data_IF_713472573849
#
_entry.id   IF_713472573849
#
_cell.length_a   1.000
_cell.length_b   1.000
_cell.length_c   1.000
_cell.angle_alpha   90.00
_cell.angle_beta   90.00
_cell.angle_gamma   90.00
#
_symmetry.space_group_name_H-M   'P 1'
#
loop_
_entity.id
_entity.type
_entity.pdbx_description
1 polymer ?
#
# COMPACT_ATOMS: atom_id res chain seq x y z
N UNK A 1 14.97 4.25 -13.94
CA UNK A 1 13.55 4.33 -13.32
C UNK A 1 12.73 4.07 -14.35
N UNK A 2 11.70 3.73 -14.19
CA UNK A 2 10.92 3.45 -15.23
C UNK A 2 9.65 4.45 -14.88
N UNK A 3 9.24 5.55 -14.23
CA UNK A 3 8.98 6.43 -14.11
C UNK A 3 9.52 8.04 -13.35
N UNK A 4 9.11 8.87 -14.00
CA UNK A 4 9.83 9.76 -13.57
C UNK A 4 8.85 10.61 -12.49
N UNK A 5 8.41 11.25 -11.35
CA UNK A 5 7.91 11.86 -10.15
C UNK A 5 8.65 13.19 -9.52
N UNK A 6 7.31 14.00 -9.85
CA UNK A 6 7.57 15.64 -9.50
C UNK A 6 6.74 16.21 -8.60
N UNK A 7 6.91 16.94 -7.81
CA UNK A 7 5.23 17.95 -7.64
C UNK A 7 5.19 19.22 -8.35
N UNK A 8 4.48 19.20 -9.12
CA UNK A 8 3.97 20.73 -9.71
C UNK A 8 2.56 21.25 -9.38
N UNK A 9 2.28 22.51 -9.19
CA UNK A 9 1.04 23.28 -8.60
C UNK A 9 0.41 22.28 -7.81
N UNK A 10 0.55 22.05 -6.60
CA UNK A 10 -0.44 21.41 -5.69
C UNK A 10 -0.83 19.69 -5.79
N UNK A 11 0.02 18.98 -7.11
CA UNK A 11 -0.30 17.62 -7.54
C UNK A 11 0.93 17.08 -7.90
N UNK A 12 0.91 15.67 -7.48
CA UNK A 12 2.21 14.63 -8.24
C UNK A 12 2.08 14.67 -9.52
N UNK A 13 3.06 14.85 -10.13
CA UNK A 13 2.99 14.79 -11.66
C UNK A 13 3.44 13.45 -12.11
N UNK A 14 3.10 12.31 -12.41
CA UNK A 14 4.22 10.95 -12.99
C UNK A 14 3.90 10.55 -14.12
N UNK A 15 5.64 10.40 -15.10
CA UNK A 15 5.38 10.21 -16.35
C UNK A 15 6.42 9.16 -16.57
N UNK A 16 5.56 8.65 -17.34
CA UNK A 16 6.20 7.65 -18.06
C UNK A 16 6.98 7.54 -18.93
N UNK A 17 8.40 6.77 -18.55
CA UNK A 17 9.22 6.63 -19.61
C UNK A 17 9.49 5.68 -20.18
N UNK A 18 8.77 4.47 -19.74
CA UNK A 18 8.64 3.26 -20.62
C UNK A 18 7.17 2.87 -20.72
N UNK A 19 7.19 1.72 -21.85
CA UNK A 19 5.55 1.35 -22.01
C UNK A 19 5.42 0.56 -21.17
N UNK A 20 5.67 -0.14 -20.38
CA UNK A 20 5.16 -1.24 -19.04
C UNK A 20 5.14 0.21 -18.09
N UNK A 21 5.77 1.76 -17.81
CA UNK A 21 4.82 2.45 -17.03
C UNK A 21 4.10 3.33 -17.88
N UNK A 22 3.32 3.20 -18.86
CA UNK A 22 2.28 4.18 -19.38
C UNK A 22 1.29 3.32 -18.60
N UNK A 23 1.03 1.73 -19.21
CA UNK A 23 0.07 0.91 -18.39
C UNK A 23 0.00 0.85 -17.31
N UNK A 24 0.84 1.06 -16.60
CA UNK A 24 0.62 1.08 -15.38
C UNK A 24 0.27 2.74 -14.58
N UNK A 25 0.16 3.61 -14.75
CA UNK A 25 -0.08 4.91 -15.09
C UNK A 25 -1.69 5.17 -15.63
N UNK A 26 -2.24 4.26 -16.83
CA UNK A 26 -3.84 4.04 -17.28
C UNK A 26 -4.53 3.26 -16.42
N UNK A 27 -3.84 2.01 -15.73
CA UNK A 27 -4.16 1.57 -14.66
C UNK A 27 -4.65 2.24 -13.55
N UNK A 28 -3.60 3.16 -13.15
CA UNK A 28 -3.80 3.96 -11.55
C UNK A 28 -4.93 4.91 -11.54
N UNK A 29 -4.73 5.26 -13.18
CA UNK A 29 -6.15 6.49 -13.58
C UNK A 29 -7.46 5.76 -13.32
N UNK A 30 -7.56 5.18 -14.25
CA UNK A 30 -8.83 3.88 -14.09
C UNK A 30 -9.06 3.62 -13.04
N UNK A 31 -8.58 3.52 -12.43
CA UNK A 31 -8.69 2.54 -10.33
C UNK A 31 -8.92 3.82 -9.82
N UNK A 32 -8.28 4.72 -9.62
CA UNK A 32 -9.10 6.10 -8.66
C UNK A 32 -9.76 6.96 -9.42
N UNK A 33 -10.14 7.00 -11.18
CA UNK A 33 -11.17 7.78 -11.29
C UNK A 33 -12.26 6.67 -11.40
N UNK A 34 -12.49 5.70 -11.26
CA UNK A 34 -13.78 4.72 -11.89
C UNK A 34 -13.91 3.84 -9.86
N UNK A 35 -13.18 2.69 -9.49
CA UNK A 35 -14.05 2.01 -8.38
C UNK A 35 -13.56 2.89 -7.26
N UNK A 36 -12.34 3.55 -7.29
CA UNK A 36 -11.86 4.12 -5.65
C UNK A 36 -12.11 5.48 -5.94
N UNK A 37 -12.85 6.09 -6.84
CA UNK A 37 -13.22 7.85 -6.89
C UNK A 37 -13.46 7.66 -5.62
N UNK A 38 -13.44 9.62 -4.99
CA UNK A 38 -13.72 9.89 -3.60
C UNK A 38 -13.78 8.91 -2.51
N UNK A 39 -13.10 8.14 -2.48
CA UNK A 39 -12.20 7.63 -1.33
C UNK A 39 -10.70 8.46 -0.70
N UNK A 40 -11.41 9.09 0.38
CA UNK A 40 -10.39 9.89 1.43
C UNK A 40 -8.97 9.20 1.35
N UNK A 41 -9.03 8.31 1.47
CA UNK A 41 -7.94 7.09 1.97
C UNK A 41 -7.35 6.70 0.70
N UNK A 42 -7.71 7.09 -0.40
CA UNK A 42 -6.89 7.19 -1.75
C UNK A 42 -6.92 8.48 -2.47
N UNK A 43 -5.31 8.73 -3.44
CA UNK A 43 -5.18 9.74 -4.02
C UNK A 43 -6.49 10.22 -4.78
N UNK A 44 -6.37 11.50 -4.89
CA UNK A 44 -7.67 12.06 -5.99
C UNK A 44 -7.05 12.53 -7.42
N UNK A 45 -7.41 11.65 -8.75
CA UNK A 45 -6.73 12.05 -9.90
C UNK A 45 -7.61 13.32 -10.47
N UNK A 46 -6.17 14.22 -11.17
CA UNK A 46 -6.54 15.62 -11.65
C UNK A 46 -6.89 15.47 -13.21
N UNK A 47 -5.97 14.34 -13.93
CA UNK A 47 -6.12 14.25 -15.13
C UNK A 47 -5.10 13.44 -15.79
N UNK A 48 -4.76 12.97 -17.17
CA UNK A 48 -3.98 12.05 -17.58
C UNK A 48 -3.91 12.44 -19.11
N UNK A 49 -2.73 13.07 -19.49
CA UNK A 49 -2.27 13.33 -20.55
C UNK A 49 -1.11 13.13 -21.48
N UNK A 50 -0.69 13.47 -22.60
CA UNK A 50 0.92 13.53 -22.95
C UNK A 50 1.00 14.78 -22.99
N UNK A 51 2.40 14.75 -22.50
CA UNK A 51 2.77 16.07 -22.33
C UNK A 51 4.57 16.27 -22.45
N UNK A 52 4.93 17.34 -22.95
CA UNK A 52 6.45 17.17 -23.59
C UNK A 52 7.27 17.49 -22.50
N UNK A 53 8.21 16.90 -21.95
CA UNK A 53 9.16 17.76 -21.04
C UNK A 53 10.69 17.40 -21.68
N UNK A 54 11.12 18.53 -21.56
CA UNK A 54 12.66 19.17 -22.43
C UNK A 54 13.57 18.57 -21.46
N UNK A 55 13.17 18.35 -20.40
CA UNK A 55 14.61 17.31 -19.79
C UNK A 55 14.72 16.05 -19.86
N UNK A 56 13.67 15.57 -20.39
CA UNK A 56 13.44 13.66 -21.06
C UNK A 56 13.20 13.51 -22.39
N UNK A 57 13.31 14.81 -23.34
CA UNK A 57 12.94 14.72 -24.65
C UNK A 57 11.84 13.89 -25.20
N UNK A 58 10.67 14.36 -25.81
CA UNK A 58 9.68 13.38 -26.69
C UNK A 58 8.61 14.00 -25.67
N UNK A 59 7.64 13.35 -26.31
CA UNK A 59 6.16 12.95 -25.76
C UNK A 59 6.10 11.61 -24.66
N UNK A 60 5.66 12.11 -23.11
CA UNK A 60 5.50 10.82 -22.28
C UNK A 60 4.05 11.23 -21.48
N UNK A 61 3.41 10.29 -21.57
CA UNK A 61 1.81 10.01 -20.67
C UNK A 61 2.36 10.53 -19.24
N UNK A 62 1.64 11.11 -18.80
CA UNK A 62 1.44 11.99 -17.42
C UNK A 62 0.23 12.04 -17.05
N UNK A 63 0.50 11.21 -15.71
CA UNK A 63 -0.68 11.12 -14.82
C UNK A 63 -0.60 12.57 -13.53
N UNK A 64 -1.85 12.92 -13.00
CA UNK A 64 -1.44 14.24 -12.26
C UNK A 64 -2.64 13.37 -11.24
N UNK A 65 -2.03 13.66 -10.04
CA UNK A 65 -2.92 13.25 -8.53
C UNK A 65 -2.88 14.57 -7.98
N UNK A 66 -3.82 14.50 -7.12
CA UNK A 66 -3.55 15.62 -5.95
C UNK A 66 -2.55 15.56 -5.24
N UNK A 67 -1.13 16.16 -4.51
CA UNK A 67 -0.39 15.73 -3.37
C UNK A 67 -1.32 15.67 -2.06
N UNK A 68 -0.90 14.37 -1.76
CA UNK A 68 -0.99 14.13 -0.59
C UNK A 68 -0.35 14.53 0.46
N UNK A 69 -0.66 15.20 1.35
CA UNK A 69 0.03 16.04 2.49
C UNK A 69 0.12 14.89 3.22
N UNK A 70 1.48 14.84 3.91
CA UNK A 70 2.42 13.74 4.83
C UNK A 70 3.48 13.44 4.82
N UNK A 71 3.79 12.21 5.36
CA UNK A 71 4.90 11.46 5.64
C UNK A 71 4.60 9.83 5.33
N UNK A 72 5.59 9.21 4.61
CA UNK A 72 5.65 8.23 4.84
C UNK A 72 5.46 7.64 6.27
N UNK A 73 4.88 6.05 6.42
CA UNK A 73 4.34 5.43 7.59
C UNK A 73 5.63 5.28 8.59
N UNK A 74 6.75 4.46 8.16
CA UNK A 74 7.78 4.41 8.76
C UNK A 74 8.67 5.94 9.47
N UNK A 75 8.52 6.91 8.50
CA UNK A 75 9.37 8.27 8.89
C UNK A 75 8.66 9.01 9.63
N UNK A 76 7.15 8.75 9.97
CA UNK A 76 6.29 9.49 10.73
C UNK A 76 6.55 8.74 11.88
N UNK A 77 6.84 7.69 12.09
CA UNK A 77 6.72 6.78 13.21
C UNK A 77 8.16 7.20 13.84
N UNK A 78 9.28 6.99 12.74
CA UNK A 78 10.45 7.36 12.90
C UNK A 78 10.90 8.98 13.62
N UNK A 79 10.72 9.65 13.06
CA UNK A 79 10.30 10.95 13.54
C UNK A 79 9.73 11.43 14.60
N UNK A 80 8.09 11.07 15.01
CA UNK A 80 7.96 11.13 15.97
C UNK A 80 8.80 10.56 17.17
N UNK A 81 8.88 9.30 17.43
CA UNK A 81 9.91 8.85 18.28
C UNK A 81 11.41 9.46 18.87
N UNK A 82 11.84 10.15 17.53
CA UNK A 82 12.96 10.89 17.67
C UNK A 82 12.69 12.13 18.32
N UNK A 83 11.81 12.74 18.12
CA UNK A 83 11.44 14.06 18.65
C UNK A 83 10.69 14.08 20.18
N UNK A 84 11.44 12.77 20.65
CA UNK A 84 10.71 12.43 22.41
C UNK A 84 9.07 12.21 22.34
N UNK A 85 8.64 12.28 21.32
CA UNK A 85 6.57 12.41 21.32
C UNK A 85 5.83 10.83 20.71
N UNK A 86 6.43 9.75 20.94
CA UNK A 86 6.07 8.67 20.14
C UNK A 86 4.75 8.09 19.74
N UNK A 87 4.53 7.55 19.47
CA UNK A 87 2.72 7.38 19.07
C UNK A 87 2.38 6.42 20.12
N UNK A 88 1.13 6.95 20.71
CA UNK A 88 0.32 6.57 21.82
C UNK A 88 0.05 5.14 21.16
N UNK A 89 -0.86 4.31 21.84
CA UNK A 89 -1.26 3.11 21.54
C UNK A 89 -2.97 3.26 20.70
N UNK A 90 -3.65 4.39 21.53
CA UNK A 90 -4.55 4.80 20.60
C UNK A 90 -4.24 5.50 19.22
N UNK A 91 -3.23 5.87 19.15
CA UNK A 91 -2.53 6.36 17.71
C UNK A 91 -2.04 5.18 16.42
N UNK A 92 -1.12 4.50 17.32
CA UNK A 92 -0.67 3.80 16.49
C UNK A 92 -1.99 2.31 16.02
N UNK A 93 -3.03 1.86 16.96
CA UNK A 93 -4.83 1.34 16.95
C UNK A 93 -4.92 2.18 15.51
N UNK A 94 -5.65 3.47 15.32
CA UNK A 94 -5.73 4.47 14.10
C UNK A 94 -4.97 4.08 13.07
N UNK A 95 -3.69 3.98 12.82
CA UNK A 95 -2.84 3.81 11.91
C UNK A 95 -3.21 2.24 10.93
N UNK A 96 -3.38 1.37 11.99
CA UNK A 96 -3.15 -0.29 12.08
C UNK A 96 -4.57 -0.56 11.02
N UNK A 97 -5.71 0.05 11.68
CA UNK A 97 -7.31 0.15 11.68
C UNK A 97 -7.10 0.87 10.08
N UNK A 98 -6.71 2.19 10.08
CA UNK A 98 -6.52 2.66 8.57
C UNK A 98 -6.10 2.03 7.60
N UNK A 99 -4.69 1.54 7.49
CA UNK A 99 -4.17 0.80 6.97
C UNK A 99 -5.27 -0.84 6.61
N UNK A 100 -5.54 -1.16 7.36
CA UNK A 100 -6.44 -2.19 7.04
C UNK A 100 -8.27 -2.06 6.13
N UNK A 101 -8.65 -0.32 6.52
CA UNK A 101 -9.70 0.07 6.23
C UNK A 101 -9.81 0.54 4.57
N UNK A 102 -8.28 0.79 4.31
CA UNK A 102 -7.53 1.46 3.06
C UNK A 102 -7.78 -0.22 2.13
N UNK A 103 -7.05 -1.23 2.98
CA UNK A 103 -7.29 -2.29 1.93
C UNK A 103 -8.10 -3.34 2.03
N UNK A 104 -8.98 -3.00 3.11
CA UNK A 104 -10.18 -3.78 2.69
C UNK A 104 -11.64 -3.03 1.96
N UNK A 105 -11.33 -1.65 1.11
CA UNK A 105 -11.79 -1.22 0.24
C UNK A 105 -11.19 -1.53 -1.16
N UNK A 106 -10.09 -1.80 -1.29
CA UNK A 106 -9.50 -2.07 -2.58
C UNK A 106 -9.66 -3.93 -3.12
N UNK A 107 -9.93 -4.72 -1.69
CA UNK A 107 -10.06 -6.13 -1.69
C UNK A 107 -12.56 -6.39 -1.87
N UNK A 108 -13.02 -5.18 -1.40
CA UNK A 108 -14.37 -5.00 -1.59
C UNK A 108 -14.60 -5.01 -3.04
N UNK A 109 -13.67 -3.80 -3.88
CA UNK A 109 -13.83 -3.95 -5.07
C UNK A 109 -13.62 -4.82 -6.42
N UNK A 110 -13.21 -5.46 -5.96
CA UNK A 110 -12.78 -7.14 -6.36
C UNK A 110 -10.97 -6.98 -6.65
N UNK A 111 -10.28 -6.43 -6.11
CA UNK A 111 -8.77 -5.78 -6.21
C UNK A 111 -7.54 -6.33 -5.47
N UNK A 112 -6.70 -6.65 -5.88
CA UNK A 112 -5.42 -7.04 -4.99
C UNK A 112 -4.76 -6.08 -5.33
N UNK A 113 -4.05 -5.29 -4.43
CA UNK A 113 -3.18 -3.88 -4.98
C UNK A 113 -1.49 -4.81 -5.03
N UNK A 114 -1.46 -5.77 -4.83
CA UNK A 114 -0.33 -6.22 -4.78
C UNK A 114 0.91 -5.40 -4.84
N UNK A 115 1.30 -4.37 -4.35
CA UNK A 115 2.70 -3.70 -3.68
C UNK A 115 2.59 -2.98 -2.47
N UNK A 116 1.74 -3.09 -1.40
CA UNK A 116 1.27 -2.13 -0.20
C UNK A 116 2.44 -1.91 0.59
N UNK A 117 3.90 -1.72 0.13
CA UNK A 117 5.14 -1.29 0.77
C UNK A 117 5.25 -0.11 1.93
N UNK A 118 5.96 0.38 2.31
CA UNK A 118 5.60 1.40 3.33
C UNK A 118 6.17 2.73 2.73
N UNK A 119 6.42 3.03 1.84
CA UNK A 119 6.14 3.97 0.65
C UNK A 119 5.17 4.05 0.53
N UNK A 120 4.18 3.37 0.10
CA UNK A 120 2.86 3.54 -0.29
C UNK A 120 2.07 4.11 0.90
N UNK A 121 2.55 4.09 2.09
CA UNK A 121 1.69 4.58 2.78
C UNK A 121 1.99 5.81 3.35
N UNK A 122 1.21 6.77 3.44
CA UNK A 122 0.94 8.28 3.96
C UNK A 122 0.58 8.38 5.04
N UNK A 123 0.50 9.07 6.02
CA UNK A 123 0.20 9.24 7.32
C UNK A 123 0.15 10.97 6.96
N UNK A 124 -1.20 11.49 7.15
CA UNK A 124 -1.23 13.12 7.14
C UNK A 124 -1.20 13.57 8.28
N UNK A 125 -1.14 14.87 8.20
CA UNK A 125 -0.91 15.96 9.39
C UNK A 125 -1.71 15.57 10.34
N UNK A 126 -3.39 15.38 10.15
CA UNK A 126 -4.46 14.96 11.19
C UNK A 126 -4.38 13.24 11.60
N UNK A 127 -3.14 12.86 10.98
CA UNK A 127 -3.07 11.14 11.61
C UNK A 127 -4.18 10.30 10.55
N UNK A 128 -4.65 10.22 9.73
CA UNK A 128 -5.45 9.70 8.50
C UNK A 128 -3.72 9.07 7.76
N UNK A 129 -4.38 8.10 6.98
CA UNK A 129 -3.78 6.98 6.21
C UNK A 129 -4.22 6.91 4.82
N UNK A 130 -3.50 7.27 4.18
CA UNK A 130 -3.60 6.99 2.93
C UNK A 130 -2.92 6.11 1.94
N UNK A 131 -3.43 5.39 1.09
CA UNK A 131 -2.69 4.15 0.16
C UNK A 131 -2.38 4.70 -1.05
N UNK A 132 -1.55 4.85 -1.75
CA UNK A 132 -0.72 5.55 -2.84
C UNK A 132 -0.52 4.59 -3.77
N UNK A 133 -0.46 4.89 -5.11
CA UNK A 133 0.25 4.66 -6.04
C UNK A 133 -0.08 2.31 -6.51
N UNK A 134 -1.45 2.62 -7.51
CA UNK A 134 -2.25 1.79 -7.63
C UNK A 134 -1.80 1.22 -8.62
N UNK A 135 -0.85 1.45 -9.67
CA UNK A 135 -0.21 0.81 -10.95
C UNK A 135 -0.02 -0.47 -11.07
N UNK A 136 0.35 -1.26 -10.27
CA UNK A 136 0.34 -2.40 -10.19
C UNK A 136 -1.11 -3.11 -9.70
N UNK A 137 -2.30 -2.27 -9.06
CA UNK A 137 -3.26 -3.58 -8.44
C UNK A 137 -4.07 -3.61 -9.91
N UNK A 138 -4.99 -4.84 -9.57
CA UNK A 138 -5.48 -5.81 -10.46
C UNK A 138 -6.24 -6.83 -9.91
N UNK A 139 -7.64 -6.76 -10.82
CA UNK A 139 -8.49 -7.70 -10.54
C UNK A 139 -8.18 -9.10 -10.17
N UNK A 140 -8.77 -9.62 -9.42
CA UNK A 140 -8.93 -10.84 -8.58
C UNK A 140 -8.93 -12.25 -9.76
N UNK A 141 -10.11 -11.57 -10.96
CA UNK A 141 -9.56 -12.62 -12.12
C UNK A 141 -8.21 -12.16 -12.89
N UNK A 142 -7.80 -11.14 -12.89
CA UNK A 142 -6.44 -11.21 -13.60
C UNK A 142 -5.69 -11.81 -12.69
N UNK A 143 -5.31 -11.77 -11.82
CA UNK A 143 -4.67 -12.97 -10.46
C UNK A 143 -5.00 -14.41 -10.32
N UNK A 144 -6.12 -14.40 -11.24
CA UNK A 144 -5.91 -16.58 -11.23
C UNK A 144 -4.92 -17.79 -11.07
N UNK A 145 -3.84 -16.44 -12.25
CA UNK A 145 -3.16 -17.15 -12.36
C UNK A 145 -1.55 -16.72 -11.95
N UNK A 146 -0.55 -17.57 -12.48
CA UNK A 146 0.98 -16.68 -12.13
C UNK A 146 1.13 -15.42 -13.16
N UNK A 147 1.39 -14.34 -12.51
CA UNK A 147 1.89 -13.03 -13.02
C UNK A 147 2.92 -12.85 -14.12
N UNK A 148 2.44 -12.85 -15.14
CA UNK A 148 3.14 -12.56 -16.15
C UNK A 148 4.18 -11.70 -16.51
N UNK A 149 5.64 -11.15 -17.13
CA UNK A 149 6.15 -10.04 -17.14
C UNK A 149 7.17 -9.92 -15.99
N UNK A 150 8.12 -8.54 -15.92
CA UNK A 150 8.68 -7.87 -14.63
C UNK A 150 8.05 -7.88 -13.25
N UNK A 151 8.64 -8.64 -12.27
CA UNK A 151 8.30 -7.97 -11.00
C UNK A 151 8.97 -7.49 -10.24
N UNK A 152 7.84 -6.60 -10.79
CA UNK A 152 8.54 -4.81 -9.61
C UNK A 152 7.81 -5.34 -8.35
N UNK A 153 8.30 -5.64 -7.43
CA UNK A 153 7.91 -5.97 -6.10
C UNK A 153 8.78 -5.52 -5.37
N UNK A 154 8.31 -4.73 -4.00
CA UNK A 154 9.30 -4.05 -3.57
C UNK A 154 9.79 -4.64 -1.98
N UNK A 155 10.88 -5.41 -2.62
CA UNK A 155 11.94 -6.37 -1.88
C UNK A 155 11.98 -6.56 -0.51
N UNK A 156 11.08 -7.46 0.39
CA UNK A 156 11.14 -7.75 1.44
C UNK A 156 9.72 -7.69 2.33
N UNK A 157 9.12 -7.12 1.59
CA UNK A 157 7.71 -7.05 1.96
C UNK A 157 6.69 -7.75 1.29
N UNK A 158 7.04 -8.61 0.70
CA UNK A 158 5.93 -9.09 -0.77
C UNK A 158 5.28 -10.58 0.34
N UNK A 159 4.39 -11.19 -0.15
CA UNK A 159 3.86 -12.57 0.46
C UNK A 159 4.81 -13.55 -0.55
N UNK A 160 5.28 -14.58 0.42
CA UNK A 160 6.00 -15.99 -0.12
C UNK A 160 5.68 -16.08 -1.42
N UNK A 161 4.40 -16.57 -1.40
CA UNK A 161 4.07 -16.80 -2.93
C UNK A 161 3.85 -16.32 -4.26
N UNK A 162 4.06 -14.55 -3.65
CA UNK A 162 3.86 -13.53 -4.79
C UNK A 162 5.23 -13.76 -5.40
N UNK A 163 6.18 -13.73 -4.64
CA UNK A 163 7.57 -13.68 -4.71
C UNK A 163 8.04 -15.17 -5.35
N UNK A 164 7.86 -16.02 -4.97
CA UNK A 164 8.34 -17.49 -5.61
C UNK A 164 7.21 -18.02 -6.86
N UNK A 165 6.02 -17.77 -6.84
CA UNK A 165 4.88 -18.30 -7.60
C UNK A 165 4.69 -17.52 -8.68
N UNK A 166 4.60 -15.95 -8.53
CA UNK A 166 4.09 -14.70 -8.85
C UNK A 166 2.71 -14.71 -8.93
N UNK A 167 2.08 -15.53 -7.47
CA UNK A 167 0.89 -15.54 -7.39
C UNK A 167 -0.09 -14.55 -6.23
N UNK A 168 -0.72 -13.90 -6.69
CA UNK A 168 -1.33 -12.81 -6.08
C UNK A 168 -3.07 -12.89 -5.68
N UNK A 169 -2.97 -12.74 -4.37
CA UNK A 169 -4.52 -12.87 -3.72
C UNK A 169 -4.65 -12.18 -2.83
N UNK A 170 -5.94 -11.65 -2.38
CA UNK A 170 -6.18 -10.57 -1.13
C UNK A 170 -5.37 -10.65 0.03
N UNK A 171 -5.48 -12.31 0.36
CA UNK A 171 -4.49 -12.90 1.59
C UNK A 171 -2.65 -12.49 1.39
N UNK A 172 -2.47 -12.05 0.04
CA UNK A 172 -0.63 -11.24 -0.25
C UNK A 172 -1.01 -10.01 0.22
N UNK A 173 -1.95 -9.33 -0.27
CA UNK A 173 -2.16 -7.72 0.51
C UNK A 173 -1.90 -7.85 1.82
N UNK A 174 -3.02 -8.51 2.42
CA UNK A 174 -2.91 -8.66 4.38
C UNK A 174 -1.62 -9.07 4.89
N UNK A 175 -0.78 -10.34 4.00
CA UNK A 175 0.82 -10.14 4.29
C UNK A 175 2.15 -8.76 4.50
N UNK A 176 1.46 -8.78 2.84
CA UNK A 176 3.15 -7.55 2.86
C UNK A 176 2.09 -6.52 3.99
N UNK A 177 1.09 -5.81 3.94
CA UNK A 177 0.52 -4.77 5.10
C UNK A 177 0.54 -5.24 6.53
N UNK A 178 0.82 -6.42 6.85
CA UNK A 178 1.01 -6.92 8.34
C UNK A 178 2.71 -6.75 8.34
N UNK A 179 3.56 -7.39 7.00
CA UNK A 179 4.99 -6.72 7.65
C UNK A 179 5.74 -5.14 7.61
N UNK A 180 4.32 -4.73 7.04
CA UNK A 180 4.42 -2.50 7.41
C UNK A 180 4.36 -2.27 8.61
N UNK A 181 3.06 -2.86 9.18
CA UNK A 181 2.71 -2.76 10.36
C UNK A 181 4.09 -3.36 11.27
N UNK A 182 4.18 -4.30 11.34
CA UNK A 182 5.18 -4.70 11.91
C UNK A 182 6.73 -4.59 12.44
N UNK A 183 7.31 -3.84 10.91
CA UNK A 183 8.08 -3.11 11.00
C UNK A 183 7.90 -1.76 11.60
N UNK A 184 7.40 -0.97 11.73
CA UNK A 184 6.53 0.28 12.26
C UNK A 184 6.49 0.40 14.00
N UNK A 185 5.85 -1.07 14.09
CA UNK A 185 5.68 -0.97 15.63
C UNK A 185 6.71 -1.71 16.47
N UNK A 186 7.77 -2.72 16.30
CA UNK A 186 8.36 -3.35 16.47
C UNK A 186 9.87 -3.27 16.12
N UNK A 187 10.01 -2.59 15.02
CA UNK A 187 11.34 -2.77 14.07
C UNK A 187 11.68 -4.14 13.00
N UNK A 188 11.08 -5.41 12.79
CA UNK A 188 11.27 -6.20 12.40
C UNK A 188 10.14 -6.57 11.48
N UNK A 189 10.44 -7.32 10.53
CA UNK A 189 9.67 -7.72 9.62
C UNK A 189 9.58 -9.22 9.50
N UNK A 190 10.40 -10.37 10.53
CA UNK A 190 10.42 -11.48 11.05
C UNK A 190 8.96 -11.98 12.39
N UNK A 191 8.70 -12.25 11.72
CA UNK A 191 7.14 -12.74 12.55
C UNK A 191 7.38 -13.88 13.49
N UNK A 192 8.95 -14.39 14.07
CA UNK A 192 9.33 -15.14 14.61
C UNK A 192 9.98 -13.82 15.67
N UNK A 193 10.25 -12.86 15.42
CA UNK A 193 10.97 -12.04 16.13
C UNK A 193 9.84 -10.90 17.14
N UNK A 194 8.69 -11.47 16.81
CA UNK A 194 7.33 -10.63 17.13
C UNK A 194 7.68 -10.76 18.69
N UNK A 195 7.39 -9.66 19.51
CA UNK A 195 7.29 -9.75 21.22
C UNK A 195 5.66 -10.99 21.38
N UNK A 196 5.85 -11.88 22.27
CA UNK A 196 4.73 -12.84 22.46
C UNK A 196 3.29 -11.95 23.29
N UNK A 197 3.94 -11.25 23.80
CA UNK A 197 2.85 -10.45 24.72
C UNK A 197 2.30 -8.80 24.82
N UNK A 198 2.16 -8.61 23.43
CA UNK A 198 2.18 -7.14 22.60
C UNK A 198 0.57 -7.24 22.25
N UNK A 199 0.03 -6.14 22.23
CA UNK A 199 -1.23 -6.02 21.79
C UNK A 199 -1.11 -6.50 19.71
N UNK A 200 -2.18 -7.02 19.10
CA UNK A 200 -1.97 -6.89 18.02
C UNK A 200 -0.77 -8.18 17.62
N UNK A 201 -0.14 -8.92 18.15
CA UNK A 201 1.32 -9.36 18.14
C UNK A 201 0.52 -10.61 17.46
N UNK A 202 -0.66 -11.18 17.94
CA UNK A 202 -1.35 -12.58 17.74
C UNK A 202 -1.54 -12.40 16.00
N UNK A 203 -2.64 -11.28 16.08
CA UNK A 203 -3.46 -10.64 14.56
C UNK A 203 -1.93 -10.57 13.41
N UNK A 204 -0.59 -9.68 13.33
CA UNK A 204 0.39 -9.86 13.28
C UNK A 204 0.84 -11.17 12.79
N UNK A 205 0.88 -12.29 13.45
CA UNK A 205 1.68 -13.54 13.43
C UNK A 205 0.14 -14.29 12.17
N UNK A 206 -0.77 -14.08 12.95
CA UNK A 206 -1.65 -15.15 11.72
C UNK A 206 -1.52 -14.46 10.25
N UNK A 207 -1.69 -12.99 10.25
CA UNK A 207 -1.90 -11.99 8.38
C UNK A 207 -0.09 -12.78 8.12
N UNK A 208 0.85 -12.83 8.99
CA UNK A 208 2.26 -13.06 8.21
C UNK A 208 2.54 -14.33 8.72
N UNK A 209 1.57 -15.72 7.91
CA UNK A 209 1.67 -16.52 8.01
C UNK A 209 2.22 -17.18 6.84
N UNK A 210 3.29 -18.44 6.70
CA UNK A 210 3.81 -18.80 5.49
C UNK A 210 2.74 -18.98 3.95
N UNK A 211 1.81 -19.76 5.18
CA UNK A 211 0.55 -20.24 3.50
C UNK A 211 -0.34 -19.22 3.54
N UNK A 212 -0.88 -19.26 2.59
CA UNK A 212 -1.84 -18.16 2.45
C UNK A 212 -3.45 -18.56 3.29
N UNK A 213 -3.53 -19.69 3.20
CA UNK A 213 -4.35 -20.09 4.01
C UNK A 213 -4.67 -20.07 5.28
N UNK A 214 -3.38 -19.99 5.94
CA UNK A 214 -3.35 -19.59 7.60
C UNK A 214 -3.65 -18.65 7.57
N UNK A 215 -3.73 -17.58 6.66
CA UNK A 215 -4.00 -16.14 6.94
C UNK A 215 -5.39 -15.79 7.46
N UNK A 216 -5.69 -14.50 7.22
CA UNK A 216 -6.74 -13.75 7.04
C UNK A 216 -6.93 -13.80 5.87
N UNK A 217 -8.23 -14.37 5.10
CA UNK A 217 -8.77 -14.34 3.97
C UNK A 217 -8.39 -13.66 3.28
N UNK A 218 -8.51 -11.65 3.69
CA UNK A 218 -8.63 -10.93 3.39
C UNK A 218 -8.47 -9.52 4.16
N UNK A 219 -9.01 -8.59 3.96
CA UNK A 219 -8.15 -7.29 4.54
C UNK A 219 -9.18 -7.11 5.43
N UNK A 220 -10.40 -7.46 4.98
CA UNK A 220 -11.94 -7.09 6.00
C UNK A 220 -11.98 -8.19 6.97
N UNK A 221 -11.31 -9.47 6.96
CA UNK A 221 -11.92 -10.68 8.23
C UNK A 221 -10.11 -10.08 9.19
N UNK A 222 -9.14 -9.74 8.79
CA UNK A 222 -8.08 -8.83 9.24
C UNK A 222 -8.50 -8.01 10.29
N UNK A 223 -8.99 -6.85 9.61
CA UNK A 223 -9.39 -5.82 10.32
C UNK A 223 -10.72 -6.42 11.64
N UNK A 224 -11.47 -7.29 10.93
CA UNK A 224 -12.76 -7.39 12.29
C UNK A 224 -11.70 -8.26 13.33
N UNK A 225 -10.84 -8.90 12.88
CA UNK A 225 -10.28 -9.89 14.06
C UNK A 225 -9.29 -8.15 14.98
N UNK A 226 -8.72 -7.51 14.09
CA UNK A 226 -8.10 -6.09 14.82
C UNK A 226 -9.47 -5.50 16.53
N UNK A 227 -10.78 -5.56 15.22
CA UNK A 227 -11.78 -4.51 15.97
C UNK A 227 -11.94 -5.54 16.99
N UNK A 228 -12.24 -6.54 17.41
CA UNK A 228 -12.33 -7.76 18.25
C UNK A 228 -11.21 -7.94 19.61
N UNK A 229 -10.10 -7.26 19.11
CA UNK A 229 -9.08 -7.68 20.05
C UNK A 229 -8.81 -6.40 20.66
N UNK A 230 -9.13 -4.73 20.37
CA UNK A 230 -8.80 -3.91 20.93
C UNK A 230 -10.32 -3.41 21.93
N UNK A 231 -11.52 -4.36 22.00
CA UNK A 231 -12.62 -4.52 22.98
C UNK A 231 -12.43 -5.83 23.74
N UNK A 232 -11.57 -6.39 23.96
CA UNK A 232 -11.28 -7.21 24.77
C UNK A 232 -9.98 -6.88 26.24
#
# INVERSE_FOLDING_TARGET
KQTLVYRADGNVCKVALTPDAEDRLRNEYALLGGPFKGYEMFPQVDGMAYVEDRRIGGKHLCLRERFVEGEAVLAHVERRASEGWPLSSRELFSLVLGMFDAMAVVCRAGYIHRDPHPGNWIVTPDGHVVLIDFGLCASVAECAGPLVGERVISRGYEAPELRSLGLASPASDVYSTAKVIAKFMFGTRDVRALPRTVPFADLLRRAMAQKPAARYADAYAARAALMASYRS
#
